data_IF_602466123716
#
_entry.id   IF_602466123716
#
_cell.length_a   1.000
_cell.length_b   1.000
_cell.length_c   1.000
_cell.angle_alpha   90.00
_cell.angle_beta   90.00
_cell.angle_gamma   90.00
#
_symmetry.space_group_name_H-M   'P 1'
#
loop_
_entity.id
_entity.type
_entity.pdbx_description
1 polymer ?
#
# COMPACT_ATOMS: atom_id res chain seq x y z
N UNK A 1 6.92 21.65 -3.85
CA UNK A 1 6.76 21.55 -2.82
C UNK A 1 6.26 19.83 -2.75
N UNK A 2 6.99 18.53 -2.40
CA UNK A 2 6.84 17.76 -2.57
C UNK A 2 6.39 17.29 -1.10
N UNK A 3 4.55 17.32 -1.04
CA UNK A 3 4.48 16.79 0.74
C UNK A 3 5.00 15.21 0.20
N UNK A 4 6.16 14.86 1.21
CA UNK A 4 6.30 13.47 1.31
C UNK A 4 5.80 12.39 2.27
N UNK A 5 4.16 12.11 1.21
CA UNK A 5 3.11 11.52 1.82
C UNK A 5 4.05 10.21 1.98
N UNK A 6 4.64 9.83 2.90
CA UNK A 6 5.06 8.34 2.92
C UNK A 6 4.31 7.31 2.08
N UNK A 7 5.29 6.06 1.94
CA UNK A 7 4.93 5.26 0.90
C UNK A 7 3.38 4.19 1.19
N UNK A 8 2.94 4.59 -0.06
CA UNK A 8 1.37 4.13 0.04
C UNK A 8 1.34 2.49 -0.66
N UNK A 9 0.05 1.61 -0.57
CA UNK A 9 -0.02 0.70 -1.16
C UNK A 9 -0.80 1.13 -2.49
N UNK A 10 -0.44 1.39 -3.98
CA UNK A 10 -0.79 1.26 -4.67
C UNK A 10 -0.83 -0.26 -5.75
N UNK A 11 -1.73 -0.27 -7.07
CA UNK A 11 -1.74 -1.49 -8.14
C UNK A 11 -1.06 -0.80 -9.35
N UNK A 12 0.06 -1.51 -9.73
CA UNK A 12 0.71 -1.08 -10.61
C UNK A 12 1.80 -1.92 -10.83
N UNK A 13 1.66 -2.12 -12.25
CA UNK A 13 2.88 -3.62 -13.17
C UNK A 13 1.84 -4.95 -12.34
N UNK A 14 0.80 -4.74 -12.94
CA UNK A 14 -0.04 -6.04 -12.18
C UNK A 14 -0.07 -6.45 -10.45
N UNK A 15 0.44 -5.70 -10.38
CA UNK A 15 0.31 -6.07 -8.23
C UNK A 15 0.25 -5.02 -7.45
N UNK A 16 0.16 -5.39 -6.42
CA UNK A 16 -0.50 -3.84 -5.62
C UNK A 16 1.66 -4.03 -4.61
N UNK A 17 2.05 -2.85 -4.87
CA UNK A 17 2.86 -2.24 -4.29
C UNK A 17 3.13 -1.23 -3.43
N UNK A 18 4.13 -0.96 -2.50
CA UNK A 18 4.44 -0.02 -1.50
C UNK A 18 4.88 0.92 -2.75
N UNK A 19 4.52 2.51 -2.93
CA UNK A 19 4.65 3.56 -3.88
C UNK A 19 5.44 4.67 -3.04
N UNK A 20 6.35 4.56 -3.07
CA UNK A 20 7.62 5.60 -2.60
C UNK A 20 6.85 7.24 -3.03
N UNK A 21 6.57 7.22 -4.55
CA UNK A 21 6.68 8.17 -5.15
C UNK A 21 6.10 7.82 -6.44
N UNK A 22 5.24 8.97 -7.09
CA UNK A 22 5.09 9.26 -8.54
C UNK A 22 5.71 10.24 -9.42
N UNK A 23 5.73 9.73 -10.18
CA UNK A 23 6.82 10.91 -11.26
C UNK A 23 6.88 10.28 -12.56
N UNK A 24 7.21 11.98 -13.42
CA UNK A 24 6.77 12.03 -14.59
C UNK A 24 7.92 11.99 -15.64
N UNK A 25 8.45 11.45 -16.77
CA UNK A 25 9.49 11.60 -17.78
C UNK A 25 8.70 11.86 -19.04
N UNK A 26 8.93 12.95 -19.24
CA UNK A 26 8.28 13.32 -21.09
C UNK A 26 6.79 12.67 -20.81
N UNK A 27 6.51 11.71 -21.73
CA UNK A 27 5.33 11.40 -21.73
C UNK A 27 4.74 10.27 -20.91
N UNK A 28 5.88 9.33 -20.61
CA UNK A 28 5.59 8.50 -19.36
C UNK A 28 5.59 9.23 -17.86
N UNK A 29 4.51 7.91 -16.94
CA UNK A 29 4.53 8.36 -15.79
C UNK A 29 5.03 7.13 -15.54
N UNK A 30 5.46 6.87 -14.18
CA UNK A 30 6.02 5.78 -13.00
C UNK A 30 5.99 6.14 -11.79
N UNK A 31 6.21 4.96 -11.22
CA UNK A 31 5.99 4.62 -9.74
C UNK A 31 7.64 3.78 -9.20
N UNK A 32 7.92 4.72 -8.46
CA UNK A 32 9.08 4.56 -7.25
C UNK A 32 8.69 3.00 -6.76
N UNK A 33 8.57 2.10 -6.57
CA UNK A 33 8.48 1.14 -5.23
C UNK A 33 9.36 0.74 -4.42
N UNK A 34 9.11 0.28 -3.12
CA UNK A 34 9.72 -0.09 -2.62
C UNK A 34 10.58 -0.97 -3.12
N UNK A 35 10.35 -1.95 -3.58
CA UNK A 35 11.15 -2.89 -3.79
C UNK A 35 11.91 -2.80 -4.69
N UNK A 36 12.42 -1.59 -5.21
CA UNK A 36 13.44 -0.77 -5.98
C UNK A 36 13.19 -1.18 -7.53
N UNK A 37 11.87 -1.14 -7.82
CA UNK A 37 11.45 -1.00 -9.37
C UNK A 37 10.86 -0.49 -9.77
N UNK A 38 10.79 0.31 -10.72
CA UNK A 38 10.64 1.63 -11.74
C UNK A 38 9.26 0.66 -12.50
N UNK A 39 8.15 1.05 -11.63
CA UNK A 39 6.66 0.42 -12.52
C UNK A 39 5.82 1.45 -13.24
N UNK A 40 5.66 0.92 -14.63
CA UNK A 40 4.74 1.91 -15.30
C UNK A 40 3.27 1.60 -15.32
N UNK A 41 2.07 2.62 -15.41
CA UNK A 41 0.75 2.13 -15.08
C UNK A 41 0.53 1.40 -16.50
N UNK A 42 -0.58 0.51 -16.63
CA UNK A 42 -1.03 -0.32 -17.27
C UNK A 42 -2.41 -0.12 -17.33
N UNK A 43 -3.38 -0.29 -18.51
CA UNK A 43 -5.12 -0.78 -18.55
C UNK A 43 -5.20 -1.97 -17.05
N UNK A 44 -4.29 -2.82 -17.36
CA UNK A 44 -4.44 -4.19 -16.81
C UNK A 44 -4.15 -3.97 -14.83
N UNK A 45 -4.05 -2.78 -14.66
CA UNK A 45 -3.62 -2.16 -13.07
C UNK A 45 -5.03 -2.28 -12.15
N UNK A 46 -6.02 -2.16 -13.35
CA UNK A 46 -7.98 -2.22 -12.66
C UNK A 46 -8.30 -3.61 -11.79
N UNK A 47 -7.50 -4.53 -12.47
CA UNK A 47 -7.51 -6.20 -11.43
C UNK A 47 -7.86 -5.81 -10.05
N UNK A 48 -8.78 -5.96 -9.66
CA UNK A 48 -9.63 -5.74 -8.06
C UNK A 48 -8.46 -6.82 -7.02
N UNK A 49 -8.26 -7.84 -7.25
CA UNK A 49 -7.54 -9.19 -6.69
C UNK A 49 -5.80 -8.92 -7.33
N UNK A 50 -5.09 -8.20 -7.87
CA UNK A 50 -4.28 -8.19 -7.68
C UNK A 50 -2.96 -8.37 -6.90
N UNK A 51 -1.90 -9.28 -6.66
CA UNK A 51 -1.39 -9.61 -5.89
C UNK A 51 -0.49 -8.79 -5.16
N UNK A 52 -0.24 -8.98 -4.43
CA UNK A 52 0.70 -8.49 -3.15
C UNK A 52 1.67 -8.50 -3.47
N UNK A 53 3.05 -7.42 -4.31
CA UNK A 53 4.07 -8.12 -3.98
C UNK A 53 4.81 -8.42 -3.04
N UNK A 54 5.50 -9.71 -2.61
CA UNK A 54 6.04 -10.12 -1.45
C UNK A 54 7.51 -9.38 -1.37
N UNK A 55 8.00 -8.75 -1.80
CA UNK A 55 9.66 -7.52 -1.75
C UNK A 55 8.80 -6.15 -0.89
N UNK A 56 7.86 -5.93 -1.29
CA UNK A 56 7.11 -4.66 -0.82
C UNK A 56 6.34 -4.79 0.34
N UNK A 57 5.78 -6.00 0.92
CA UNK A 57 5.15 -6.92 1.71
C UNK A 57 6.22 -6.87 3.15
N UNK A 58 7.07 -7.68 2.71
CA UNK A 58 8.43 -7.72 3.43
C UNK A 58 9.03 -6.52 4.12
N UNK A 59 9.34 -5.63 3.23
CA UNK A 59 9.73 -4.20 3.74
C UNK A 59 8.92 -3.45 4.34
N UNK A 60 7.40 -3.32 4.00
CA UNK A 60 6.74 -2.82 4.55
C UNK A 60 5.37 -3.25 5.48
N UNK A 61 5.44 -4.29 6.53
CA UNK A 61 4.77 -4.83 7.68
C UNK A 61 3.57 -4.27 7.89
N UNK A 62 4.12 -2.69 8.44
CA UNK A 62 2.91 -1.86 8.78
C UNK A 62 1.88 -1.15 7.94
N UNK A 63 2.35 -0.90 6.71
CA UNK A 63 1.29 -0.82 5.90
C UNK A 63 0.16 -1.96 5.56
N UNK A 64 0.62 -3.05 5.74
CA UNK A 64 -0.28 -4.34 5.43
C UNK A 64 -1.14 -4.08 6.87
N UNK A 65 -0.48 -4.44 8.29
CA UNK A 65 -1.07 -3.85 9.38
C UNK A 65 -2.35 -2.97 9.43
N UNK A 66 -1.73 -1.46 9.01
CA UNK A 66 -2.56 -0.47 9.33
C UNK A 66 -4.16 -0.53 8.15
N UNK A 67 -4.54 -1.30 7.29
CA UNK A 67 -5.00 -2.22 5.98
C UNK A 67 -6.02 -2.73 6.70
N UNK A 68 -5.94 -3.48 7.71
CA UNK A 68 -6.33 -4.61 8.52
C UNK A 68 -7.09 -4.52 9.94
N UNK A 69 -6.43 -3.07 10.32
CA UNK A 69 -7.37 -2.64 11.60
C UNK A 69 -8.32 -1.51 11.09
N UNK A 70 -8.18 -1.05 9.64
CA UNK A 70 -9.50 -0.21 9.33
C UNK A 70 -10.47 -1.26 8.49
N UNK A 71 -10.32 -2.25 8.16
CA UNK A 71 -11.52 -3.49 7.70
C UNK A 71 -11.97 -4.17 9.15
N UNK A 72 -10.85 -3.70 10.57
CA UNK A 72 -11.79 -4.71 11.94
C UNK A 72 -12.51 -3.53 12.64
N UNK A 73 -12.78 -2.56 12.19
CA UNK A 73 -13.36 -1.08 12.86
C UNK A 73 -14.78 -1.20 13.20
N UNK A 74 -15.24 -2.37 13.56
CA UNK A 74 -16.93 -2.62 14.62
C UNK A 74 -16.57 -3.86 15.29
N UNK A 75 -15.61 -4.01 16.35
CA UNK A 75 -15.53 -4.55 17.30
C UNK A 75 -15.67 -4.17 18.44
N UNK A 76 -16.49 -3.80 19.22
CA UNK A 76 -17.41 -3.51 20.55
C UNK A 76 -15.50 -3.97 21.56
N UNK A 77 -15.29 -3.09 21.98
CA UNK A 77 -14.00 -3.00 23.66
C UNK A 77 -14.93 -3.50 24.28
N UNK A 78 -15.24 -4.80 24.90
CA UNK A 78 -15.30 -4.95 26.20
C UNK A 78 -14.38 -5.12 27.03
N UNK A 79 -14.66 -4.42 28.13
CA UNK A 79 -13.27 -4.16 29.04
C UNK A 79 -13.72 -4.49 30.13
N UNK A 80 -12.81 -5.58 30.89
CA UNK A 80 -13.60 -6.05 32.00
C UNK A 80 -13.08 -5.67 33.36
N UNK A 81 -13.69 -4.63 34.03
CA UNK A 81 -13.18 -4.24 35.17
C UNK A 81 -14.18 -4.04 35.95
N UNK A 82 -14.22 -4.86 37.79
CA UNK A 82 -15.22 -4.73 38.62
C UNK A 82 -15.06 -5.55 39.51
N UNK A 83 -13.99 -6.25 40.25
CA UNK A 83 -14.11 -6.74 41.29
C UNK A 83 -14.09 -5.95 42.45
N UNK A 84 -15.66 -5.88 43.31
CA UNK A 84 -15.62 -5.93 44.96
C UNK A 84 -16.82 -6.17 45.92
#
# INVERSE_FOLDING_TARGET
MSTARGPRWATVGQQRHAVLAWERSGAWSYARSACGWLLTPSVYDRAPDAPVCPTCRALHPDLTAARLVRGLGRAVVDQPEGKR
#
